data_IF_620867888708
#
_entry.id   IF_620867888708
#
_cell.length_a   1.000
_cell.length_b   1.000
_cell.length_c   1.000
_cell.angle_alpha   90.00
_cell.angle_beta   90.00
_cell.angle_gamma   90.00
#
_symmetry.space_group_name_H-M   'P 1'
#
loop_
_entity.id
_entity.type
_entity.pdbx_description
1 polymer ?
#
# COMPACT_ATOMS: atom_id res chain seq x y z
N UNK A 1 -11.75 -24.77 14.73
CA UNK A 1 -12.67 -23.98 14.55
C UNK A 1 -12.15 -22.27 15.29
N UNK A 2 -12.04 -21.50 14.20
CA UNK A 2 -11.14 -20.10 14.41
C UNK A 2 -12.28 -19.04 14.38
N UNK A 3 -12.19 -18.35 15.48
CA UNK A 3 -12.98 -17.19 16.10
C UNK A 3 -13.03 -16.26 15.28
N UNK A 4 -14.31 -15.52 15.30
CA UNK A 4 -14.63 -14.44 14.64
C UNK A 4 -13.83 -13.39 13.62
N UNK A 5 -14.03 -13.32 12.31
CA UNK A 5 -12.91 -12.84 11.45
C UNK A 5 -13.67 -11.17 10.79
N UNK A 6 -14.82 -10.67 12.20
CA UNK A 6 -15.86 -9.95 11.89
C UNK A 6 -15.72 -8.32 12.29
N UNK A 7 -15.16 -8.04 12.57
CA UNK A 7 -14.67 -6.43 13.69
C UNK A 7 -13.75 -5.24 12.49
N UNK A 8 -13.08 -5.51 11.36
CA UNK A 8 -12.16 -4.72 10.86
C UNK A 8 -12.83 -3.84 10.33
N UNK A 9 -12.66 -2.73 10.55
CA UNK A 9 -12.96 -1.37 10.03
C UNK A 9 -12.19 -1.41 8.71
N UNK A 10 -12.68 -1.63 7.47
CA UNK A 10 -11.86 -1.70 6.38
C UNK A 10 -11.31 -0.14 5.80
N UNK A 11 -12.27 0.76 5.91
CA UNK A 11 -12.21 2.25 6.08
C UNK A 11 -11.26 2.87 6.51
N UNK A 12 -11.53 2.56 8.10
CA UNK A 12 -10.34 3.35 8.51
C UNK A 12 -8.88 2.53 8.76
N UNK A 13 -8.88 1.46 8.31
CA UNK A 13 -7.63 0.70 8.59
C UNK A 13 -7.09 1.14 6.97
N UNK A 14 -7.73 1.03 5.82
CA UNK A 14 -6.58 1.48 4.66
C UNK A 14 -6.25 3.26 4.76
N UNK A 15 -7.65 4.27 5.15
CA UNK A 15 -7.03 5.49 5.21
C UNK A 15 -6.34 6.13 6.43
N UNK A 16 -6.37 5.64 7.50
CA UNK A 16 -5.44 5.84 8.60
C UNK A 16 -4.21 5.32 7.78
N UNK A 17 -3.66 4.36 7.47
CA UNK A 17 -2.93 3.90 6.82
C UNK A 17 -2.11 4.85 5.47
N UNK A 18 -2.51 5.10 4.40
CA UNK A 18 -2.59 6.55 3.36
C UNK A 18 -2.23 7.54 3.80
N UNK A 19 -2.57 8.04 5.05
CA UNK A 19 -3.35 9.30 5.52
C UNK A 19 -4.61 9.88 4.55
N UNK A 20 -5.62 9.46 3.92
CA UNK A 20 -6.10 9.82 3.14
C UNK A 20 -7.34 10.44 3.99
N UNK A 21 -7.60 11.75 3.35
CA UNK A 21 -8.94 12.81 3.93
C UNK A 21 -10.01 12.23 3.57
N UNK A 22 -10.20 11.59 2.44
CA UNK A 22 -11.48 11.10 1.65
C UNK A 22 -12.08 9.49 2.34
N UNK A 23 -12.80 9.13 2.45
CA UNK A 23 -13.60 8.38 2.79
C UNK A 23 -13.78 7.17 1.68
N UNK A 24 -13.71 5.79 2.03
CA UNK A 24 -13.41 4.87 0.85
C UNK A 24 -15.21 4.88 0.77
N UNK A 25 -15.31 4.64 -0.51
CA UNK A 25 -16.78 4.36 -1.36
C UNK A 25 -17.13 2.93 -1.77
N UNK A 26 -17.77 1.91 -0.88
CA UNK A 26 -18.40 0.57 -1.37
C UNK A 26 -19.40 0.97 -2.47
N UNK A 27 -19.17 0.48 -3.67
CA UNK A 27 -20.69 0.85 -4.89
C UNK A 27 -21.43 -0.97 -4.92
N UNK A 28 -22.64 -0.74 -4.68
CA UNK A 28 -23.02 -2.35 -4.79
C UNK A 28 -24.03 -2.04 -5.98
N UNK A 29 -24.43 -2.92 -6.79
CA UNK A 29 -25.15 -3.24 -8.00
C UNK A 29 -26.74 -3.99 -7.90
N UNK A 30 -27.97 -3.32 -7.70
CA UNK A 30 -28.48 -4.16 -7.32
C UNK A 30 -29.51 -4.44 -8.64
N UNK A 31 -29.81 -5.76 -8.94
CA UNK A 31 -31.04 -6.68 -9.56
C UNK A 31 -32.62 -5.87 -9.62
N UNK A 32 -32.96 -5.63 -8.12
CA UNK A 32 -33.96 -5.60 -7.62
C UNK A 32 -33.90 -4.56 -6.74
N UNK A 33 -35.01 -3.60 -6.85
CA UNK A 33 -35.23 -2.31 -6.01
C UNK A 33 -36.00 -2.40 -4.51
N UNK A 34 -35.73 -2.60 -3.39
CA UNK A 34 -36.27 -2.54 -2.32
C UNK A 34 -36.70 -1.47 -1.89
N UNK A 35 -37.76 -1.47 -0.39
CA UNK A 35 -39.01 -0.64 0.04
C UNK A 35 -37.48 0.22 0.77
N UNK A 36 -36.88 -0.21 1.40
CA UNK A 36 -35.77 0.80 1.92
C UNK A 36 -34.94 1.53 1.39
N UNK A 37 -34.45 1.13 -0.08
CA UNK A 37 -33.77 1.93 -1.08
C UNK A 37 -34.30 3.25 -1.50
N UNK A 38 -35.77 3.69 -1.12
CA UNK A 38 -36.17 4.81 -1.73
C UNK A 38 -36.49 5.73 -0.84
N UNK A 39 -36.10 5.67 0.68
CA UNK A 39 -35.69 6.15 1.69
C UNK A 39 -33.93 7.10 1.44
N UNK A 40 -33.00 7.01 0.78
CA UNK A 40 -32.00 7.29 0.45
C UNK A 40 -31.68 7.55 -0.57
N UNK A 41 -32.64 8.20 -1.23
CA UNK A 41 -32.87 8.45 -2.50
C UNK A 41 -32.57 10.23 -2.41
N UNK A 42 -31.25 10.91 -4.03
CA UNK A 42 -31.31 12.10 -3.55
C UNK A 42 -32.72 13.02 -3.86
N UNK A 43 -32.25 14.23 -3.36
CA UNK A 43 -33.73 15.35 -3.30
C UNK A 43 -33.74 15.87 -5.04
N UNK A 44 -32.35 15.46 -5.92
CA UNK A 44 -32.54 15.73 -7.09
C UNK A 44 -31.81 14.77 -7.84
N UNK A 45 -32.01 14.94 -9.52
CA UNK A 45 -30.99 13.85 -10.53
C UNK A 45 -29.31 14.73 -10.20
N UNK A 46 -28.53 13.98 -10.09
CA UNK A 46 -27.28 14.42 -10.29
C UNK A 46 -26.17 13.46 -11.56
N UNK A 47 -24.55 14.09 -11.32
CA UNK A 47 -23.79 13.17 -11.88
C UNK A 47 -23.42 11.95 -11.16
N UNK A 48 -23.16 10.81 -11.41
CA UNK A 48 -22.76 9.57 -10.81
C UNK A 48 -21.03 9.91 -10.19
N UNK A 49 -20.45 11.04 -11.08
CA UNK A 49 -19.17 11.52 -10.23
C UNK A 49 -19.42 12.48 -9.07
N UNK A 50 -20.66 13.52 -8.88
CA UNK A 50 -20.94 14.08 -8.11
C UNK A 50 -21.21 13.19 -6.61
N UNK A 51 -22.21 12.07 -6.75
CA UNK A 51 -22.61 11.30 -5.49
C UNK A 51 -21.35 10.57 -5.17
N UNK A 52 -20.37 9.76 -5.85
CA UNK A 52 -18.86 9.46 -5.40
C UNK A 52 -18.64 10.64 -4.73
N UNK A 53 -18.25 12.01 -5.19
CA UNK A 53 -17.54 12.73 -4.68
C UNK A 53 -18.44 13.42 -3.47
N UNK A 54 -19.28 13.46 -3.00
CA UNK A 54 -20.50 13.58 -1.53
C UNK A 54 -20.13 12.13 -1.18
N UNK A 55 -19.99 11.44 -1.47
CA UNK A 55 -19.53 10.10 -0.35
C UNK A 55 -18.33 10.00 0.15
N UNK A 56 -17.20 9.92 -0.95
CA UNK A 56 -16.19 10.64 -0.08
C UNK A 56 -15.60 11.52 0.54
N UNK A 57 -16.20 13.05 0.28
CA UNK A 57 -16.29 13.90 1.63
C UNK A 57 -16.98 14.10 2.41
N UNK A 58 -18.44 13.49 2.18
CA UNK A 58 -19.48 14.05 3.84
C UNK A 58 -19.51 12.33 4.08
N UNK A 59 -19.48 11.33 3.91
CA UNK A 59 -20.16 10.18 3.98
C UNK A 59 -21.29 9.89 3.28
N UNK A 60 -21.75 10.74 2.61
CA UNK A 60 -23.35 10.86 2.50
C UNK A 60 -23.56 9.15 2.01
N UNK A 61 -25.02 8.50 1.64
CA UNK A 61 -25.53 6.97 1.32
C UNK A 61 -26.05 7.32 0.40
N UNK A 62 -26.32 6.75 -0.62
CA UNK A 62 -27.12 7.47 -1.86
C UNK A 62 -28.02 5.66 -1.88
N UNK A 63 -29.26 5.38 -2.56
CA UNK A 63 -28.99 4.53 -3.68
C UNK A 63 -29.94 4.91 -4.95
N UNK A 64 -29.43 4.89 -6.17
CA UNK A 64 -29.84 6.01 -6.98
C UNK A 64 -30.65 4.81 -8.06
N UNK A 65 -31.31 5.10 -8.87
CA UNK A 65 -31.88 4.26 -10.07
C UNK A 65 -31.67 5.54 -11.29
N UNK A 66 -32.11 4.82 -12.40
CA UNK A 66 -31.96 5.83 -13.84
C UNK A 66 -32.41 7.53 -13.96
N UNK A 67 -33.70 7.20 -12.88
CA UNK A 67 -34.46 8.43 -12.77
C UNK A 67 -32.96 9.74 -12.14
N UNK A 68 -32.44 9.09 -11.04
CA UNK A 68 -31.41 9.97 -9.81
C UNK A 68 -30.42 10.30 -11.39
N UNK A 69 -30.42 9.99 -12.32
CA UNK A 69 -28.40 10.07 -13.04
C UNK A 69 -29.45 11.14 -13.94
N UNK A 70 -28.11 12.02 -13.92
CA UNK A 70 -28.27 13.08 -15.20
C UNK A 70 -27.31 12.86 -15.85
N UNK A 71 -26.68 11.68 -16.13
CA UNK A 71 -25.65 11.67 -17.16
C UNK A 71 -25.70 10.49 -18.03
N UNK A 72 -25.97 9.86 -19.30
CA UNK A 72 -26.15 9.32 -19.96
C UNK A 72 -25.23 8.01 -20.21
N UNK A 73 -23.51 8.36 -20.23
CA UNK A 73 -22.53 7.86 -19.52
C UNK A 73 -22.96 6.77 -18.39
N UNK A 74 -23.61 7.53 -17.62
CA UNK A 74 -23.77 6.93 -16.42
C UNK A 74 -25.07 5.61 -16.26
N UNK A 75 -25.89 6.12 -16.91
CA UNK A 75 -27.04 5.16 -17.06
C UNK A 75 -26.74 4.04 -17.83
N UNK A 76 -25.53 3.71 -18.84
CA UNK A 76 -25.55 2.58 -19.93
C UNK A 76 -24.39 1.87 -19.16
N UNK A 77 -23.26 3.07 -18.64
CA UNK A 77 -21.82 2.27 -18.24
C UNK A 77 -22.51 1.26 -16.65
N UNK A 78 -23.30 1.87 -15.91
CA UNK A 78 -23.82 0.81 -14.59
C UNK A 78 -24.83 0.00 -15.21
N UNK A 79 -25.40 -0.03 -16.63
CA UNK A 79 -26.28 -1.59 -16.86
C UNK A 79 -27.67 -1.02 -16.57
N UNK A 80 -27.64 0.30 -16.60
CA UNK A 80 -29.30 0.85 -16.24
C UNK A 80 -30.36 0.86 -17.89
N UNK A 81 -29.60 0.92 -19.04
CA UNK A 81 -30.16 0.76 -20.56
C UNK A 81 -29.04 0.35 -21.34
N UNK A 82 -29.31 0.00 -21.86
CA UNK A 82 -28.92 -0.77 -23.12
C UNK A 82 -28.54 0.40 -24.24
N UNK A 83 -27.22 0.28 -24.73
CA UNK A 83 -26.82 1.24 -25.77
C UNK A 83 -27.35 1.15 -27.13
N UNK A 84 -27.96 2.12 -28.19
CA UNK A 84 -28.91 1.34 -28.79
C UNK A 84 -28.21 1.52 -30.29
N UNK A 85 -26.96 2.33 -30.82
CA UNK A 85 -26.19 2.50 -32.17
C UNK A 85 -25.04 1.68 -31.87
N UNK A 86 -24.41 1.81 -30.54
CA UNK A 86 -22.82 2.19 -30.77
C UNK A 86 -22.74 1.41 -29.43
N UNK A 87 -22.04 0.36 -29.18
CA UNK A 87 -21.61 -0.57 -28.17
C UNK A 87 -20.81 0.36 -26.71
N UNK A 88 -20.96 0.72 -25.77
CA UNK A 88 -20.44 1.56 -24.71
C UNK A 88 -19.55 0.72 -24.18
N UNK A 89 -18.35 0.53 -23.67
CA UNK A 89 -17.50 -0.10 -22.92
C UNK A 89 -16.62 0.48 -22.31
N UNK A 90 -16.32 0.50 -20.74
CA UNK A 90 -16.88 -0.45 -20.21
C UNK A 90 -18.28 -0.47 -19.79
N UNK A 91 -19.05 -1.59 -19.72
CA UNK A 91 -20.76 -0.94 -18.92
C UNK A 91 -21.03 -2.69 -18.26
N UNK A 92 -21.85 -2.58 -17.78
CA UNK A 92 -22.69 -3.70 -17.09
C UNK A 92 -23.36 -4.53 -18.30
N UNK A 93 -23.20 -5.70 -18.41
CA UNK A 93 -24.32 -5.97 -19.71
C UNK A 93 -24.67 -7.92 -18.65
N UNK A 94 -25.93 -8.01 -19.01
CA UNK A 94 -27.29 -7.07 -19.58
C UNK A 94 -27.44 -5.93 -18.77
N UNK A 95 -28.03 -4.97 -19.42
CA UNK A 95 -28.72 -3.99 -18.89
C UNK A 95 -29.89 -4.25 -17.82
N UNK A 96 -29.30 -5.23 -16.72
CA UNK A 96 -30.69 -5.70 -15.70
C UNK A 96 -30.33 -4.60 -14.20
N UNK A 97 -29.35 -3.77 -14.40
CA UNK A 97 -29.33 -3.05 -12.79
C UNK A 97 -30.94 -2.21 -13.17
N UNK A 98 -31.17 -2.23 -11.59
CA UNK A 98 -32.33 -1.64 -11.28
C UNK A 98 -32.20 -0.17 -10.15
N UNK A 99 -31.00 -0.69 -9.36
CA UNK A 99 -30.61 0.58 -8.16
C UNK A 99 -29.18 0.36 -7.94
N UNK A 100 -28.92 1.09 -7.60
CA UNK A 100 -26.80 1.01 -7.38
C UNK A 100 -26.91 1.89 -6.53
N UNK A 101 -26.31 1.30 -5.29
CA UNK A 101 -25.82 1.73 -3.75
C UNK A 101 -24.57 2.42 -3.32
N UNK A 102 -24.51 3.65 -3.13
CA UNK A 102 -22.89 3.87 -2.79
C UNK A 102 -22.95 4.66 -1.67
N UNK A 103 -22.10 4.05 -0.34
CA UNK A 103 -21.94 4.49 0.34
C UNK A 103 -20.94 3.29 1.49
N UNK A 104 -21.43 2.87 2.42
CA UNK A 104 -20.55 1.79 3.19
C UNK A 104 -19.88 0.92 2.66
N UNK A 105 -18.63 0.33 2.57
CA UNK A 105 -17.82 -0.17 1.88
C UNK A 105 -17.70 -1.75 2.45
N UNK A 106 -18.56 -1.89 3.74
CA UNK A 106 -19.17 -3.52 3.78
C UNK A 106 -20.54 -4.13 2.89
N UNK A 107 -20.35 -5.26 2.22
CA UNK A 107 -21.12 -5.67 1.45
C UNK A 107 -21.14 -4.75 0.54
N UNK A 108 -20.25 -4.47 -0.64
CA UNK A 108 -20.00 -3.58 -2.00
C UNK A 108 -19.33 -4.57 -2.50
N UNK A 109 -19.79 -4.44 -4.09
CA UNK A 109 -19.17 -4.94 -5.42
C UNK A 109 -17.86 -4.25 -5.33
N UNK A 110 -17.87 -2.89 -5.53
CA UNK A 110 -16.76 -2.19 -5.55
C UNK A 110 -16.12 -1.19 -4.78
N UNK A 111 -15.23 -1.33 -4.54
CA UNK A 111 -14.71 -0.15 -3.41
C UNK A 111 -13.76 0.82 -3.97
N UNK A 112 -14.39 2.10 -3.79
CA UNK A 112 -13.65 3.00 -4.27
C UNK A 112 -13.05 4.11 -3.47
N UNK A 113 -11.37 4.51 -3.72
CA UNK A 113 -10.71 5.46 -2.82
C UNK A 113 -9.84 6.45 -3.77
N UNK A 114 -10.91 7.97 -3.39
CA UNK A 114 -9.82 8.91 -3.85
C UNK A 114 -8.70 8.91 -3.26
N UNK A 115 -7.79 9.35 -3.84
CA UNK A 115 -6.11 9.11 -3.43
C UNK A 115 -5.49 9.94 -4.33
N UNK A 116 -3.99 10.40 -3.84
CA UNK A 116 -3.46 11.05 -4.93
C UNK A 116 -2.33 10.25 -5.39
N UNK A 117 -1.50 11.05 -6.18
CA UNK A 117 -0.03 9.94 -6.94
C UNK A 117 0.30 9.27 -5.96
N UNK A 118 0.77 9.46 -4.82
CA UNK A 118 1.95 9.35 -3.60
C UNK A 118 1.09 8.57 -2.85
N UNK A 119 0.16 8.23 -2.80
CA UNK A 119 -0.86 7.19 -1.64
C UNK A 119 -1.19 6.13 -3.22
N UNK A 120 -1.61 6.40 -3.95
CA UNK A 120 -1.44 5.18 -5.06
C UNK A 120 -0.63 4.42 -5.48
N UNK A 121 1.08 4.89 -5.58
CA UNK A 121 2.31 4.38 -5.34
C UNK A 121 2.17 3.50 -4.07
N UNK A 122 1.50 3.88 -3.01
CA UNK A 122 1.79 3.06 -1.48
C UNK A 122 0.88 2.18 -1.45
N UNK A 123 -0.09 2.57 -2.34
CA UNK A 123 -1.40 1.21 -2.73
C UNK A 123 -0.73 0.01 -3.31
N UNK A 124 -0.05 0.89 -4.71
CA UNK A 124 0.71 -0.04 -5.44
C UNK A 124 1.41 -1.43 -5.08
N UNK A 125 2.10 -0.83 -4.16
CA UNK A 125 3.21 -1.93 -3.01
C UNK A 125 2.48 -2.52 -2.61
N UNK A 126 1.47 -2.26 -1.89
CA UNK A 126 0.73 -3.30 -1.20
C UNK A 126 -0.33 -4.44 -1.82
N UNK A 127 -0.55 -4.27 -3.34
CA UNK A 127 -1.19 -4.80 -4.15
C UNK A 127 -0.25 -5.56 -5.13
N UNK A 128 0.60 -5.52 -5.04
CA UNK A 128 1.83 -6.51 -5.34
C UNK A 128 1.78 -5.97 -7.38
N UNK A 129 1.76 -4.28 -7.04
CA UNK A 129 1.47 -3.91 -8.15
C UNK A 129 -0.20 -3.32 -8.98
N UNK A 130 -0.20 -2.83 -10.00
CA UNK A 130 -1.51 -2.50 -10.58
C UNK A 130 -1.49 -2.11 -12.09
N UNK A 131 -1.90 -2.80 -12.56
CA UNK A 131 -2.47 -2.77 -14.36
C UNK A 131 -3.70 -1.47 -14.14
N UNK A 132 -3.35 -0.90 -15.31
CA UNK A 132 -4.30 -0.08 -15.11
C UNK A 132 -4.42 0.43 -16.76
N UNK A 133 -5.90 0.41 -17.09
CA UNK A 133 -6.49 1.03 -18.47
C UNK A 133 -7.55 1.86 -17.90
N UNK A 134 -7.01 2.88 -18.75
CA UNK A 134 -8.09 4.38 -18.75
C UNK A 134 -8.28 4.88 -20.14
N UNK A 135 -9.53 5.57 -20.35
CA UNK A 135 -9.64 6.27 -21.67
C UNK A 135 -10.01 7.77 -21.76
N UNK A 136 -10.08 8.10 -20.25
CA UNK A 136 -10.08 9.49 -19.92
C UNK A 136 -11.79 10.12 -20.26
N UNK A 137 -12.68 9.39 -20.15
CA UNK A 137 -13.97 9.38 -20.34
C UNK A 137 -14.31 7.78 -19.78
N UNK A 138 -15.77 8.31 -19.32
CA UNK A 138 -16.61 7.45 -18.33
C UNK A 138 -15.90 6.58 -16.85
N UNK A 139 -14.75 7.71 -16.05
CA UNK A 139 -14.25 7.44 -15.36
C UNK A 139 -14.70 6.61 -14.28
N UNK A 140 -15.49 7.31 -13.13
CA UNK A 140 -16.21 6.78 -11.83
C UNK A 140 -17.29 5.93 -12.44
N UNK A 141 -17.97 5.72 -13.38
CA UNK A 141 -18.53 4.87 -14.12
C UNK A 141 -18.55 3.71 -14.83
N UNK A 142 -17.71 3.93 -15.79
CA UNK A 142 -17.19 3.03 -16.60
C UNK A 142 -15.74 2.17 -15.91
N UNK A 143 -14.89 3.34 -15.91
CA UNK A 143 -13.49 2.33 -15.71
C UNK A 143 -13.53 1.77 -14.22
N UNK A 144 -13.60 2.54 -13.50
CA UNK A 144 -14.29 2.03 -12.01
C UNK A 144 -15.37 1.24 -11.32
N UNK A 145 -15.96 1.85 -11.74
CA UNK A 145 -17.49 0.82 -11.46
C UNK A 145 -17.85 -0.20 -12.27
N UNK A 146 -18.05 -0.42 -13.56
CA UNK A 146 -18.53 -1.04 -14.61
C UNK A 146 -17.23 -2.33 -14.80
N UNK A 147 -16.08 -1.67 -14.89
CA UNK A 147 -15.07 -2.25 -15.60
C UNK A 147 -14.29 -2.90 -14.12
N UNK A 148 -14.00 -2.46 -13.12
CA UNK A 148 -14.27 -3.20 -11.88
C UNK A 148 -14.84 -4.21 -11.67
N UNK A 149 -16.55 -3.96 -11.44
CA UNK A 149 -17.45 -5.09 -11.21
C UNK A 149 -16.98 -6.12 -12.42
N UNK A 150 -17.06 -5.68 -13.72
CA UNK A 150 -16.75 -6.76 -14.94
C UNK A 150 -15.17 -7.58 -14.45
N UNK A 151 -14.33 -7.08 -14.31
CA UNK A 151 -13.12 -7.47 -14.54
C UNK A 151 -12.52 -8.75 -13.26
N UNK A 152 -13.38 -8.05 -11.98
CA UNK A 152 -12.89 -8.58 -10.91
C UNK A 152 -11.46 -7.83 -10.59
N UNK A 153 -10.82 -7.32 -11.23
CA UNK A 153 -9.40 -6.90 -10.73
C UNK A 153 -9.54 -5.26 -10.18
N UNK A 154 -8.56 -4.52 -9.58
CA UNK A 154 -8.71 -3.40 -9.50
C UNK A 154 -7.63 -2.82 -10.88
N UNK A 155 -8.50 -1.21 -10.83
CA UNK A 155 -7.71 -0.52 -11.98
C UNK A 155 -7.47 0.83 -11.50
N UNK A 156 -7.19 1.72 -11.95
CA UNK A 156 -6.82 3.65 -11.49
C UNK A 156 -7.31 3.93 -12.60
N UNK A 157 -7.65 5.53 -12.36
CA UNK A 157 -8.34 6.36 -13.36
C UNK A 157 -8.22 7.34 -12.82
N UNK A 158 -7.68 8.31 -13.73
CA UNK A 158 -7.34 9.72 -14.18
C UNK A 158 -8.34 11.07 -14.45
N UNK A 159 -9.42 10.41 -13.98
CA UNK A 159 -10.56 10.85 -14.18
C UNK A 159 -11.09 11.57 -15.30
N UNK A 160 -12.93 12.10 -15.99
CA UNK A 160 -13.03 12.12 -16.49
C UNK A 160 -12.87 13.88 -16.93
N UNK A 161 -12.80 14.30 -17.59
CA UNK A 161 -13.12 15.76 -17.67
C UNK A 161 -14.25 16.56 -16.89
N UNK A 162 -15.75 15.71 -17.18
CA UNK A 162 -16.90 15.35 -16.50
C UNK A 162 -16.88 15.66 -14.95
N UNK A 163 -15.99 15.11 -14.57
CA UNK A 163 -15.50 14.52 -12.82
C UNK A 163 -15.00 15.37 -12.85
N UNK A 164 -14.21 16.41 -13.48
CA UNK A 164 -13.04 17.49 -13.13
C UNK A 164 -13.88 18.84 -12.55
N UNK A 165 -15.19 18.90 -13.70
CA UNK A 165 -15.98 20.08 -14.17
C UNK A 165 -17.08 20.09 -12.94
N UNK A 166 -17.63 19.08 -12.97
CA UNK A 166 -18.86 18.96 -12.20
C UNK A 166 -18.79 18.17 -10.73
N UNK A 167 -17.77 17.50 -10.52
CA UNK A 167 -17.27 17.01 -9.49
C UNK A 167 -16.54 17.85 -8.54
N UNK A 168 -16.23 18.60 -9.12
CA UNK A 168 -14.76 19.52 -8.49
C UNK A 168 -13.81 18.32 -7.85
N UNK A 169 -13.19 16.93 -8.51
CA UNK A 169 -12.15 16.77 -8.47
C UNK A 169 -10.82 17.02 -8.89
N UNK A 170 -10.01 16.90 -7.84
CA UNK A 170 -8.86 17.99 -7.95
C UNK A 170 -7.80 17.49 -9.17
N UNK A 171 -6.68 18.55 -9.71
CA UNK A 171 -5.48 17.66 -10.81
C UNK A 171 -4.69 16.68 -9.93
N UNK A 172 -4.52 16.85 -8.68
CA UNK A 172 -3.75 15.71 -8.23
C UNK A 172 -4.56 14.65 -7.37
N UNK A 173 -5.95 14.36 -7.89
CA UNK A 173 -6.45 13.56 -7.35
C UNK A 173 -6.51 12.71 -8.01
N UNK A 174 -6.79 11.01 -8.27
CA UNK A 174 -7.00 10.04 -9.03
C UNK A 174 -7.98 9.10 -8.23
N UNK A 175 -8.22 8.19 -8.71
CA UNK A 175 -9.09 7.77 -7.77
C UNK A 175 -8.94 5.67 -8.40
N UNK A 176 -8.82 4.65 -7.24
CA UNK A 176 -8.42 3.70 -7.75
C UNK A 176 -9.62 3.00 -6.67
N UNK A 177 -10.35 1.71 -7.80
CA UNK A 177 -11.61 1.28 -7.86
C UNK A 177 -10.88 -0.45 -8.10
N UNK A 178 -11.75 -1.39 -6.77
CA UNK A 178 -11.22 -2.26 -6.29
C UNK A 178 -12.44 -3.66 -5.94
N UNK A 179 -12.41 -4.70 -6.12
CA UNK A 179 -13.25 -5.13 -5.42
C UNK A 179 -13.09 -5.43 -4.17
N UNK A 180 -14.52 -5.49 -3.85
CA UNK A 180 -14.48 -5.65 -1.76
C UNK A 180 -13.58 -6.73 -1.38
N UNK A 181 -13.17 -7.66 -2.57
CA UNK A 181 -12.60 -8.47 -1.47
C UNK A 181 -10.77 -8.47 -1.39
N UNK A 182 -10.46 -7.58 -2.40
CA UNK A 182 -9.66 -7.05 -2.53
C UNK A 182 -9.03 -6.26 -1.41
N UNK A 183 -10.02 -5.27 -1.46
CA UNK A 183 -9.71 -4.43 -0.17
C UNK A 183 -9.70 -4.86 1.42
N UNK A 184 -10.60 -5.92 1.15
CA UNK A 184 -10.44 -6.49 2.61
C UNK A 184 -9.10 -7.34 2.56
N UNK A 185 -8.33 -7.94 1.94
CA UNK A 185 -7.23 -8.45 1.60
C UNK A 185 -6.01 -7.41 1.96
N UNK A 186 -5.87 -6.33 1.14
CA UNK A 186 -5.43 -4.90 1.52
C UNK A 186 -5.32 -4.63 2.71
N UNK A 187 -6.57 -4.09 3.52
CA UNK A 187 -6.69 -4.17 5.10
C UNK A 187 -5.69 -5.00 5.84
N UNK A 188 -6.11 -6.35 5.17
CA UNK A 188 -5.27 -7.56 6.55
C UNK A 188 -4.12 -7.54 6.12
N UNK A 189 -3.37 -7.01 5.21
CA UNK A 189 -2.03 -6.92 5.03
C UNK A 189 -1.44 -5.92 5.93
N UNK A 190 -2.12 -4.81 5.51
CA UNK A 190 -1.55 -3.40 6.02
C UNK A 190 -1.98 -3.56 7.66
N UNK A 191 -2.96 -4.47 8.40
CA UNK A 191 -2.93 -4.69 9.91
C UNK A 191 -1.66 -5.48 10.30
N UNK A 192 -1.31 -6.73 9.53
CA UNK A 192 0.20 -7.16 9.64
C UNK A 192 1.20 -6.46 10.08
N UNK A 193 1.34 -5.67 8.48
CA UNK A 193 2.30 -4.60 8.97
C UNK A 193 2.68 -3.73 9.56
N UNK A 194 1.56 -2.99 10.45
CA UNK A 194 1.52 -2.49 11.84
C UNK A 194 2.00 -2.98 12.69
N UNK A 195 1.83 -4.65 12.54
CA UNK A 195 2.70 -5.02 13.47
C UNK A 195 3.92 -5.70 13.42
N UNK A 196 5.00 -4.79 12.54
CA UNK A 196 6.57 -5.66 11.49
C UNK A 196 6.96 -4.31 11.69
N UNK A 197 6.78 -3.03 12.21
CA UNK A 197 7.80 -1.85 11.91
C UNK A 197 7.58 -1.27 10.38
N UNK A 198 7.19 -2.16 9.27
CA UNK A 198 6.13 -1.52 8.61
C UNK A 198 7.28 -0.25 7.54
N UNK A 199 8.01 -1.37 7.20
CA UNK A 199 9.03 -0.78 5.30
C UNK A 199 8.49 -0.93 4.63
N UNK A 200 7.27 -0.45 3.76
CA UNK A 200 7.19 -0.68 2.69
C UNK A 200 8.34 -1.22 0.81
N UNK A 201 9.26 -0.46 1.56
CA UNK A 201 10.38 -0.73 0.63
C UNK A 201 11.82 -0.87 1.53
N UNK A 202 12.51 -1.97 0.73
CA UNK A 202 14.00 -2.34 1.13
C UNK A 202 14.85 -1.35 2.00
N UNK A 203 15.13 0.09 0.55
CA UNK A 203 15.73 1.26 0.88
C UNK A 203 15.75 1.79 2.55
N UNK A 204 14.22 1.29 2.87
CA UNK A 204 13.87 1.99 4.25
C UNK A 204 14.14 0.92 5.07
N UNK A 205 14.47 -0.16 5.28
CA UNK A 205 15.06 -0.88 6.06
C UNK A 205 16.38 -1.56 6.25
N UNK A 206 16.75 -1.24 5.07
CA UNK A 206 18.23 -1.80 5.10
C UNK A 206 18.90 -2.00 3.48
N UNK A 207 19.91 -0.16 3.69
CA UNK A 207 20.59 -0.03 2.29
C UNK A 207 21.79 -0.66 1.97
N UNK A 208 21.86 -2.20 2.59
CA UNK A 208 22.69 -3.17 2.44
C UNK A 208 22.50 -3.97 1.58
N UNK A 209 22.65 -4.73 0.41
CA UNK A 209 23.02 -5.65 -0.76
C UNK A 209 22.77 -6.49 -0.47
N UNK A 210 21.80 -7.26 -0.57
CA UNK A 210 21.53 -9.00 -0.35
C UNK A 210 22.67 -10.14 -0.63
N UNK A 211 23.51 -9.71 -1.37
CA UNK A 211 24.76 -10.36 -1.62
C UNK A 211 25.63 -10.19 -0.37
N UNK A 212 25.48 -9.28 0.11
CA UNK A 212 26.26 -8.98 1.37
C UNK A 212 25.31 -9.77 2.90
N UNK A 213 24.66 -9.38 2.75
CA UNK A 213 23.51 -10.37 3.67
C UNK A 213 24.10 -11.66 3.77
N UNK A 214 23.83 -12.27 2.28
CA UNK A 214 23.99 -13.79 1.97
C UNK A 214 25.45 -14.18 2.53
N UNK A 215 26.50 -13.48 2.56
CA UNK A 215 27.81 -13.82 2.90
C UNK A 215 27.99 -13.77 4.15
N UNK A 216 27.66 -13.12 5.27
CA UNK A 216 27.56 -12.56 6.64
C UNK A 216 26.76 -13.55 7.09
N UNK A 217 25.62 -14.44 6.64
CA UNK A 217 24.70 -15.48 6.62
C UNK A 217 25.79 -16.10 6.65
N UNK A 218 26.69 -17.02 5.59
CA UNK A 218 27.36 -18.07 5.52
C UNK A 218 28.72 -18.21 6.32
N UNK A 219 29.07 -17.23 7.47
CA UNK A 219 30.01 -17.13 8.32
C UNK A 219 29.42 -16.75 9.72
N UNK A 220 28.02 -16.98 9.73
CA UNK A 220 27.19 -17.47 10.77
C UNK A 220 26.58 -16.36 11.46
N UNK A 221 26.98 -15.24 11.00
CA UNK A 221 26.46 -14.15 11.44
C UNK A 221 24.70 -13.22 10.90
N UNK A 222 23.76 -13.10 11.82
CA UNK A 222 22.57 -12.29 11.26
C UNK A 222 22.43 -10.94 11.74
N UNK A 223 21.08 -10.73 10.62
CA UNK A 223 20.96 -8.91 11.01
C UNK A 223 20.07 -8.64 11.53
N UNK A 224 20.70 -7.29 12.68
CA UNK A 224 19.80 -6.49 13.18
C UNK A 224 19.09 -5.68 12.79
N UNK A 225 18.26 -4.50 13.39
CA UNK A 225 18.63 -3.25 12.45
C UNK A 225 19.24 -2.34 11.51
N UNK A 226 20.26 -2.03 12.72
CA UNK A 226 21.34 -1.65 12.69
C UNK A 226 23.07 -2.10 11.95
N UNK A 227 22.98 -3.49 12.65
CA UNK A 227 24.42 -4.10 12.85
C UNK A 227 24.27 -5.55 12.38
N UNK A 228 25.03 -6.61 12.15
CA UNK A 228 25.09 -7.83 12.11
C UNK A 228 25.79 -8.04 13.60
N UNK A 229 25.49 -9.29 14.19
CA UNK A 229 25.39 -10.05 14.91
C UNK A 229 26.06 -11.67 14.90
N UNK A 230 27.19 -12.22 15.75
CA UNK A 230 27.30 -13.42 15.50
C UNK A 230 28.13 -13.67 17.23
N UNK A 231 28.72 -14.80 16.73
CA UNK A 231 30.23 -15.65 17.83
C UNK A 231 30.85 -15.36 16.87
N UNK A 232 32.33 -14.82 17.58
CA UNK A 232 33.97 -15.08 16.93
C UNK A 232 34.29 -15.60 18.51
N UNK A 233 34.90 -17.27 18.66
CA UNK A 233 35.50 -17.59 19.65
C UNK A 233 34.82 -17.55 20.85
N UNK A 234 33.76 -17.80 20.51
CA UNK A 234 32.65 -17.79 22.01
C UNK A 234 32.11 -16.31 22.16
N UNK A 235 33.03 -15.51 21.95
CA UNK A 235 31.98 -14.25 22.21
C UNK A 235 31.39 -13.24 21.71
N UNK A 236 30.24 -12.60 22.02
CA UNK A 236 29.75 -12.24 20.89
C UNK A 236 29.96 -10.91 20.12
N UNK A 237 30.13 -10.54 18.71
CA UNK A 237 30.60 -9.42 18.17
C UNK A 237 29.47 -9.03 17.28
N UNK A 238 29.33 -7.77 17.23
CA UNK A 238 28.51 -6.86 16.55
C UNK A 238 29.28 -6.13 15.58
N UNK A 239 28.88 -6.15 14.63
CA UNK A 239 29.54 -5.72 13.20
C UNK A 239 28.97 -4.34 12.40
N UNK A 240 29.37 -3.27 11.98
CA UNK A 240 28.65 -2.18 11.99
C UNK A 240 29.27 -1.95 10.71
N UNK A 241 28.57 -1.64 9.16
CA UNK A 241 29.31 -1.45 7.94
C UNK A 241 28.92 -0.13 8.09
N UNK A 242 29.92 0.65 7.63
CA UNK A 242 29.50 2.42 7.79
C UNK A 242 30.26 3.00 6.23
N UNK A 243 29.41 3.49 5.73
CA UNK A 243 29.29 4.27 4.47
C UNK A 243 30.51 5.38 4.40
N UNK A 244 31.22 5.64 3.79
CA UNK A 244 32.00 6.33 3.52
C UNK A 244 31.24 7.87 2.90
N UNK A 245 32.12 9.32 2.38
CA UNK A 245 31.88 10.18 2.57
C UNK A 245 30.74 9.73 0.82
N UNK A 246 30.42 9.03 0.02
CA UNK A 246 30.63 8.58 -1.09
C UNK A 246 29.16 7.69 -0.86
N UNK A 247 28.77 7.20 0.21
CA UNK A 247 27.99 6.19 0.19
C UNK A 247 28.24 4.67 -0.05
N UNK A 248 29.51 4.63 0.04
CA UNK A 248 30.15 3.55 -0.34
C UNK A 248 30.47 2.72 1.13
N UNK A 249 30.06 1.27 1.35
CA UNK A 249 30.45 0.78 2.54
C UNK A 249 32.27 0.28 2.34
N UNK A 250 32.80 1.64 2.83
CA UNK A 250 34.65 1.50 3.17
C UNK A 250 35.19 1.31 4.47
N UNK A 251 34.13 1.55 5.43
CA UNK A 251 34.43 1.03 6.67
C UNK A 251 34.15 -0.10 7.56
N UNK A 252 34.29 -1.23 8.32
CA UNK A 252 33.89 -2.23 8.99
C UNK A 252 33.89 -1.78 10.67
N UNK A 253 33.21 -1.69 11.49
CA UNK A 253 33.13 -1.34 12.95
C UNK A 253 32.66 -2.75 13.64
N UNK A 254 34.11 -3.47 14.62
CA UNK A 254 33.73 -4.23 15.21
C UNK A 254 33.27 -3.75 16.91
N UNK A 255 32.39 -4.01 17.47
CA UNK A 255 31.80 -4.14 18.92
C UNK A 255 31.99 -5.49 19.41
N UNK A 256 32.39 -5.58 20.42
CA UNK A 256 33.10 -7.19 21.24
C UNK A 256 32.29 -6.37 22.92
N UNK A 257 31.78 -6.51 23.03
CA UNK A 257 30.99 -6.69 24.62
C UNK A 257 31.66 -7.42 25.37
N UNK A 258 32.64 -6.95 26.16
CA UNK A 258 33.29 -8.12 27.44
C UNK A 258 32.95 -7.47 28.79
N UNK A 259 32.81 -8.46 29.55
CA UNK A 259 32.07 -8.31 31.46
C UNK A 259 33.41 -8.91 31.62
N UNK A 260 33.93 -7.42 32.56
CA UNK A 260 34.84 -7.13 33.33
C UNK A 260 36.12 -5.98 32.79
N UNK A 261 37.25 -5.34 33.49
CA UNK A 261 37.78 -4.55 32.86
C UNK A 261 38.92 -5.55 31.82
N UNK A 262 38.70 -4.76 30.73
CA UNK A 262 39.62 -5.36 29.17
C UNK A 262 40.41 -4.09 28.99
N UNK A 263 42.19 -4.53 28.51
CA UNK A 263 42.74 -4.07 28.36
C UNK A 263 42.69 -4.14 26.57
N UNK A 264 42.76 -3.47 25.52
CA UNK A 264 43.14 -3.87 24.20
C UNK A 264 43.94 -2.44 23.70
N UNK A 265 44.66 -3.43 22.62
CA UNK A 265 46.04 -2.25 22.00
C UNK A 265 45.30 -1.84 20.79
N UNK A 266 45.63 -1.10 20.35
CA UNK A 266 45.49 -0.05 19.07
C UNK A 266 45.40 -1.23 17.84
N UNK A 267 44.70 -0.85 17.08
CA UNK A 267 43.28 -0.20 16.49
C UNK A 267 42.19 -0.16 17.36
N UNK A 268 42.47 -0.82 18.14
CA UNK A 268 41.10 -1.42 19.23
C UNK A 268 40.99 -0.31 20.62
N UNK A 269 40.12 0.25 20.64
CA UNK A 269 39.57 1.43 21.53
C UNK A 269 38.56 0.71 22.44
N UNK A 270 38.69 0.76 24.21
CA UNK A 270 38.29 -0.14 25.24
C UNK A 270 37.00 1.37 25.55
N UNK A 271 35.71 0.59 25.18
CA UNK A 271 34.72 2.18 26.00
C UNK A 271 34.02 0.80 27.52
N UNK A 272 34.60 1.60 28.75
CA UNK A 272 33.55 1.70 29.71
C UNK A 272 32.33 1.58 30.20
N UNK A 273 31.39 0.59 30.39
CA UNK A 273 29.89 0.67 30.56
C UNK A 273 29.27 0.00 31.31
N UNK A 274 29.54 0.45 33.16
CA UNK A 274 29.55 -0.34 34.09
C UNK A 274 29.87 -1.40 34.45
N UNK A 275 29.86 -2.54 34.63
CA UNK A 275 30.33 -3.44 34.60
C UNK A 275 30.90 -4.47 33.26
N UNK A 276 30.62 -3.90 32.41
CA UNK A 276 30.99 -4.02 30.80
C UNK A 276 32.52 -3.09 30.33
N UNK A 277 33.31 -3.59 29.39
CA UNK A 277 33.62 -3.15 28.59
C UNK A 277 33.43 -3.46 27.41
N UNK A 278 33.58 -2.65 26.55
CA UNK A 278 33.23 -2.88 25.02
C UNK A 278 34.48 -2.49 24.13
N UNK A 279 35.11 -3.06 23.49
CA UNK A 279 35.89 -3.33 22.87
C UNK A 279 35.45 -2.94 21.16
N UNK A 280 36.36 -1.47 20.80
CA UNK A 280 35.56 -1.36 19.43
C UNK A 280 36.66 -1.07 18.46
N UNK A 281 36.99 -1.40 17.40
CA UNK A 281 37.87 -1.64 15.96
C UNK A 281 37.39 -1.20 14.81
N UNK A 282 37.27 -0.19 14.32
CA UNK A 282 37.38 0.33 12.99
C UNK A 282 38.37 0.43 12.13
N UNK A 283 37.67 -0.73 11.05
CA UNK A 283 39.14 -1.15 10.25
C UNK A 283 38.30 -0.54 8.97
N UNK A 284 39.38 0.10 7.80
CA UNK A 284 39.31 0.04 6.22
C UNK A 284 39.05 -1.13 5.71
N UNK A 285 38.14 -1.22 4.79
CA UNK A 285 37.75 -2.85 4.40
C UNK A 285 39.07 -2.99 3.28
N UNK A 286 39.08 -2.22 2.65
CA UNK A 286 40.37 -2.26 1.25
C UNK A 286 41.62 -2.79 2.07
N UNK A 287 42.09 -2.33 3.52
CA UNK A 287 43.03 -2.34 4.10
C UNK A 287 43.02 -3.26 4.96
N UNK A 288 41.92 -4.32 5.41
CA UNK A 288 42.22 -5.97 5.76
C UNK A 288 42.10 -6.80 4.97
N UNK A 289 42.20 -6.05 3.33
CA UNK A 289 41.70 -7.03 2.11
C UNK A 289 40.38 -7.83 2.00
N UNK A 290 38.98 -7.66 2.60
CA UNK A 290 37.80 -8.16 2.40
C UNK A 290 36.87 -7.90 1.36
N UNK A 291 36.60 -8.63 0.86
CA UNK A 291 35.42 -7.97 -0.11
C UNK A 291 33.93 -8.49 0.13
N UNK A 292 33.33 -7.19 0.50
CA UNK A 292 31.80 -7.70 1.05
C UNK A 292 30.76 -8.11 0.14
N UNK A 293 31.39 -7.85 -0.86
CA UNK A 293 30.13 -8.26 -2.41
C UNK A 293 30.92 -9.76 -2.64
N UNK A 294 31.97 -10.49 -2.75
CA UNK A 294 32.32 -11.39 -3.24
C UNK A 294 32.26 -12.65 -1.84
N UNK A 295 32.69 -11.97 -1.53
CA UNK A 295 32.76 -12.55 0.05
C UNK A 295 34.26 -12.85 0.59
N UNK A 296 34.82 -13.07 -0.20
CA UNK A 296 36.43 -13.25 -0.12
C UNK A 296 37.12 -12.62 1.17
N UNK A 297 38.00 -13.23 1.61
CA UNK A 297 38.57 -12.98 2.96
C UNK A 297 37.31 -12.63 4.36
N UNK A 298 36.09 -12.99 3.75
CA UNK A 298 34.92 -12.64 4.97
C UNK A 298 35.45 -13.76 6.89
N UNK A 299 35.68 -14.73 5.99
CA UNK A 299 35.76 -15.85 7.30
C UNK A 299 37.13 -15.49 7.78
N UNK A 300 38.00 -14.43 7.52
CA UNK A 300 39.24 -14.26 8.60
C UNK A 300 39.08 -12.77 9.66
N UNK A 301 37.74 -12.66 9.82
CA UNK A 301 37.05 -11.69 10.97
C UNK A 301 36.90 -12.36 12.14
#
# INVERSE_FOLDING_TARGET
MLKAKDDMDIDKTIRSYIGSKHKLIGVRILSEESKKDRDKRPAKPMRYCQFIREAAVKGSEFILNVSDMSCPNAEICLGFIEPKYVDIQPRIMPANTKAVRIGKVEDSDVVLAVVTPKQMMELAVLLGGVNSEFRGEMALCGELTAGVFISKKPNVSFLCNGARMFAEFRDNEVVVGMPYETALKLAEKIEALSRTCGALCGCLTSDIPPQILTNFKKIGFEKGTDYFFGKVKGNNVRIYLNKDTQGRYNYITFHVPIKGDVKAEKPFEVKKRGKWSDIIGVFDIEGIGIDLYSGENLEDI
#
